data_IF_431760010276
#
_entry.id   IF_431760010276
#
_cell.length_a   1.000
_cell.length_b   1.000
_cell.length_c   1.000
_cell.angle_alpha   90.00
_cell.angle_beta   90.00
_cell.angle_gamma   90.00
#
_symmetry.space_group_name_H-M   'P 1'
#
loop_
_entity.id
_entity.type
_entity.pdbx_description
1 polymer ?
#
# COMPACT_ATOMS: atom_id res chain seq x y z
N UNK A 1 -5.26 -26.52 -17.22
CA UNK A 1 -4.48 -24.96 -17.02
C UNK A 1 -3.31 -24.67 -17.82
N UNK A 2 -3.37 -23.85 -18.72
CA UNK A 2 -2.29 -22.93 -19.25
C UNK A 2 -0.94 -22.58 -18.40
N UNK A 3 -0.01 -23.28 -18.40
CA UNK A 3 1.06 -23.29 -17.46
C UNK A 3 1.82 -21.88 -17.57
N UNK A 4 1.45 -20.85 -18.54
CA UNK A 4 1.17 -18.90 -18.51
C UNK A 4 1.54 -19.01 -17.24
N UNK A 5 3.12 -18.55 -16.38
CA UNK A 5 2.99 -18.19 -15.36
C UNK A 5 1.88 -16.91 -14.80
N UNK A 6 1.01 -17.09 -13.73
CA UNK A 6 -0.49 -16.26 -13.81
C UNK A 6 0.17 -15.47 -13.25
N UNK A 7 0.24 -13.66 -13.70
CA UNK A 7 0.81 -12.52 -13.17
C UNK A 7 -0.03 -12.21 -12.23
N UNK A 8 0.46 -12.26 -10.81
CA UNK A 8 -0.26 -11.60 -9.46
C UNK A 8 -0.10 -10.44 -9.36
N UNK A 9 -1.16 -9.76 -9.37
CA UNK A 9 -0.72 -7.90 -8.24
C UNK A 9 -1.97 -8.18 -7.03
N UNK A 10 -0.90 -7.60 -5.77
CA UNK A 10 -1.35 -6.88 -5.04
C UNK A 10 -1.98 -5.70 -4.61
N UNK A 11 -2.62 -4.83 -4.22
CA UNK A 11 -2.98 -3.49 -3.96
C UNK A 11 -3.06 -3.65 -2.48
N UNK A 12 -2.28 -3.49 -1.53
CA UNK A 12 -2.36 -2.88 -0.39
C UNK A 12 -2.86 -1.53 0.41
N UNK A 13 -3.92 -1.61 0.49
CA UNK A 13 -4.23 0.19 0.88
C UNK A 13 -4.25 0.11 2.27
N UNK A 14 -3.45 0.90 2.97
CA UNK A 14 -2.98 1.50 4.09
C UNK A 14 -3.51 2.91 4.86
N UNK A 15 -4.24 3.05 5.56
CA UNK A 15 -4.52 4.38 6.50
C UNK A 15 -4.03 4.31 8.11
N UNK A 16 -3.46 5.18 7.91
CA UNK A 16 -3.31 5.44 9.18
C UNK A 16 -3.51 7.09 9.77
N UNK A 17 -4.19 7.77 11.18
CA UNK A 17 -4.34 9.41 11.10
C UNK A 17 -3.06 9.80 11.12
N UNK A 18 -1.90 9.46 11.88
CA UNK A 18 -0.89 10.26 11.99
C UNK A 18 0.08 9.19 10.26
N UNK A 19 -0.25 8.80 9.87
CA UNK A 19 0.63 8.19 8.71
C UNK A 19 2.09 7.79 8.86
N UNK A 20 1.70 7.11 10.35
CA UNK A 20 3.05 6.12 10.96
C UNK A 20 2.20 4.92 10.46
N UNK A 21 4.06 4.25 9.76
CA UNK A 21 3.69 2.47 9.07
C UNK A 21 4.23 1.93 10.22
N UNK A 22 2.92 0.70 11.05
CA UNK A 22 3.64 0.13 12.02
C UNK A 22 4.84 -1.06 11.33
N UNK A 23 5.63 -1.54 12.36
CA UNK A 23 6.71 -2.69 11.68
C UNK A 23 6.12 -3.66 11.91
N UNK A 24 4.59 -4.31 11.46
CA UNK A 24 4.09 -5.50 11.03
C UNK A 24 4.32 -5.60 9.72
N UNK A 25 3.57 -4.23 9.00
CA UNK A 25 4.03 -4.27 7.77
C UNK A 25 4.82 -4.35 6.54
N UNK A 26 6.43 -4.41 7.02
CA UNK A 26 7.24 -5.45 6.13
C UNK A 26 7.16 -6.69 6.88
N UNK A 27 6.64 -7.18 7.75
CA UNK A 27 6.82 -8.43 8.10
C UNK A 27 5.71 -9.28 7.22
N UNK A 28 4.54 -8.83 7.53
CA UNK A 28 3.08 -9.18 6.16
C UNK A 28 3.74 -9.13 4.90
N UNK A 29 4.61 -8.26 4.12
CA UNK A 29 4.92 -8.39 2.83
C UNK A 29 6.11 -9.44 2.85
N UNK A 30 7.19 -9.52 3.61
CA UNK A 30 8.24 -10.83 3.19
C UNK A 30 7.42 -12.30 3.30
N UNK A 31 6.05 -11.79 4.27
CA UNK A 31 5.39 -13.67 3.89
C UNK A 31 4.64 -13.45 2.51
N UNK A 32 4.05 -12.72 1.97
CA UNK A 32 3.22 -13.13 0.56
C UNK A 32 4.25 -12.52 -0.39
N UNK A 33 6.23 -12.96 0.18
CA UNK A 33 7.04 -12.97 -1.14
C UNK A 33 7.30 -13.66 -1.73
N UNK A 34 7.06 -13.87 -3.28
CA UNK A 34 6.82 -15.04 -3.56
C UNK A 34 5.30 -15.82 -4.52
N UNK A 35 4.52 -15.40 -3.64
CA UNK A 35 2.71 -15.21 -4.05
C UNK A 35 2.79 -14.35 -5.06
N UNK A 36 3.64 -13.12 -5.32
CA UNK A 36 2.90 -12.04 -6.10
C UNK A 36 4.30 -11.58 -7.04
N UNK A 37 3.77 -11.05 -7.89
CA UNK A 37 4.57 -10.39 -9.47
C UNK A 37 4.76 -8.82 -9.52
N UNK A 38 3.55 -8.04 -8.91
CA UNK A 38 3.61 -6.79 -8.53
C UNK A 38 3.36 -6.69 -6.88
N UNK A 39 3.50 -5.75 -6.33
CA UNK A 39 2.81 -5.16 -4.83
C UNK A 39 2.87 -3.40 -5.50
N UNK A 40 1.74 -3.18 -5.04
CA UNK A 40 1.31 -1.37 -4.70
C UNK A 40 0.85 -0.86 -3.61
N UNK A 41 1.61 -0.61 -2.79
CA UNK A 41 1.75 0.27 -1.69
C UNK A 41 0.58 1.45 -1.90
N UNK A 42 -0.76 1.58 -1.15
CA UNK A 42 -1.17 2.83 -0.94
C UNK A 42 -1.76 3.23 -0.10
N UNK A 43 -0.73 4.01 0.81
CA UNK A 43 -1.12 4.52 1.80
C UNK A 43 -2.43 6.40 1.69
N UNK A 44 -2.22 6.47 3.02
CA UNK A 44 -2.59 7.81 2.80
C UNK A 44 -1.91 8.98 2.89
N UNK A 45 -2.15 9.90 2.17
CA UNK A 45 -1.62 10.75 1.38
C UNK A 45 0.38 10.55 2.24
N UNK A 46 0.66 11.99 2.65
CA UNK A 46 1.96 12.02 2.75
C UNK A 46 2.51 11.29 4.19
N UNK A 47 3.12 10.26 4.10
CA UNK A 47 3.94 9.80 5.18
C UNK A 47 4.69 10.39 5.79
N UNK A 48 4.83 10.27 7.33
CA UNK A 48 5.88 10.70 8.34
C UNK A 48 6.84 10.62 8.04
N UNK A 49 8.07 10.88 8.31
CA UNK A 49 9.46 10.62 7.86
C UNK A 49 9.97 9.65 9.04
N UNK A 50 8.96 9.40 10.10
CA UNK A 50 9.64 7.64 10.34
C UNK A 50 8.76 6.29 9.55
N UNK A 51 7.49 6.91 9.14
CA UNK A 51 6.71 6.04 8.28
C UNK A 51 7.43 5.82 6.69
N UNK A 52 8.14 6.89 6.47
CA UNK A 52 9.01 6.97 5.04
C UNK A 52 10.69 6.11 5.44
N UNK A 53 10.74 5.98 6.34
CA UNK A 53 11.94 5.04 6.78
C UNK A 53 11.54 3.44 6.97
N UNK A 54 10.37 3.66 7.76
CA UNK A 54 9.74 2.06 7.74
C UNK A 54 9.36 1.45 6.42
N UNK A 55 8.67 2.28 5.47
CA UNK A 55 8.44 2.07 4.33
C UNK A 55 9.51 1.65 3.05
N UNK A 56 10.79 2.30 3.32
CA UNK A 56 12.22 2.36 2.53
C UNK A 56 12.38 0.88 1.68
N UNK A 57 11.89 -0.13 2.31
CA UNK A 57 12.51 -1.62 1.99
C UNK A 57 10.95 -1.91 0.76
N UNK A 58 10.48 -0.77 0.44
CA UNK A 58 8.67 -1.06 -0.15
C UNK A 58 8.40 -0.15 -0.61
N UNK A 59 8.72 -0.07 -2.24
CA UNK A 59 8.16 0.94 -3.06
C UNK A 59 7.20 0.62 -4.15
N UNK A 60 5.92 0.61 -3.96
CA UNK A 60 5.36 1.93 -4.97
C UNK A 60 4.07 2.77 -4.28
N UNK A 61 4.36 3.79 -3.87
CA UNK A 61 3.33 4.76 -3.33
C UNK A 61 2.52 5.81 -4.56
N UNK A 62 1.65 5.32 -5.04
CA UNK A 62 0.59 6.13 -5.45
C UNK A 62 0.17 7.34 -5.04
N UNK A 63 0.16 8.43 -5.48
CA UNK A 63 -0.95 9.54 -5.05
C UNK A 63 -1.68 9.88 -6.58
N UNK A 64 -2.64 9.28 -5.80
CA UNK A 64 -3.97 9.81 -6.76
C UNK A 64 -5.36 10.51 -6.06
N UNK A 65 -5.68 11.43 -6.40
CA UNK A 65 -6.65 11.80 -6.05
C UNK A 65 -7.90 11.17 -5.85
N UNK A 66 -8.29 10.77 -7.25
CA UNK A 66 -9.15 9.47 -7.21
C UNK A 66 -8.92 7.88 -6.35
N UNK A 67 -7.76 7.68 -5.74
CA UNK A 67 -7.78 7.06 -4.68
C UNK A 67 -8.13 7.53 -3.44
N UNK A 68 -7.69 8.82 -2.96
CA UNK A 68 -8.67 9.62 -1.49
C UNK A 68 -10.07 9.71 -1.77
N UNK A 69 -10.95 9.65 -2.98
CA UNK A 69 -12.06 9.30 -3.18
C UNK A 69 -12.98 7.49 -2.99
N UNK A 70 -11.82 6.73 -3.36
CA UNK A 70 -11.91 5.50 -3.00
C UNK A 70 -11.78 4.83 -2.13
N UNK A 71 -10.92 5.81 -0.88
CA UNK A 71 -10.90 5.16 0.40
C UNK A 71 -11.70 5.70 1.71
N UNK A 72 -11.70 7.65 0.94
CA UNK A 72 -12.46 8.42 2.07
C UNK A 72 -13.87 8.32 1.86
N UNK A 73 -14.16 7.90 0.35
CA UNK A 73 -15.57 8.49 0.19
C UNK A 73 -15.43 9.64 -0.37
N UNK A 74 -17.09 10.30 -0.90
CA UNK A 74 -17.44 11.70 -1.06
C UNK A 74 -17.35 11.78 0.31
N UNK A 75 -16.45 12.23 1.05
CA UNK A 75 -16.52 13.21 2.37
C UNK A 75 -16.71 14.75 2.24
N UNK A 76 -17.73 14.75 1.38
CA UNK A 76 -18.36 16.23 1.41
C UNK A 76 -18.72 15.95 3.68
N UNK A 77 -17.94 16.13 3.95
CA UNK A 77 -18.12 16.38 5.33
C UNK A 77 -18.12 18.22 5.40
N UNK A 78 -19.56 18.54 5.38
CA UNK A 78 -20.06 19.60 6.21
C UNK A 78 -19.46 20.03 7.03
#
# INVERSE_FOLDING_TARGET
LNKDKLKRAIIFLFYDKDGIVDDYIPTLFQGLKGFYDKLCFVANGKLSEEGKENSRIMLQIFWSEKIKDLMFGDTRLD
#
